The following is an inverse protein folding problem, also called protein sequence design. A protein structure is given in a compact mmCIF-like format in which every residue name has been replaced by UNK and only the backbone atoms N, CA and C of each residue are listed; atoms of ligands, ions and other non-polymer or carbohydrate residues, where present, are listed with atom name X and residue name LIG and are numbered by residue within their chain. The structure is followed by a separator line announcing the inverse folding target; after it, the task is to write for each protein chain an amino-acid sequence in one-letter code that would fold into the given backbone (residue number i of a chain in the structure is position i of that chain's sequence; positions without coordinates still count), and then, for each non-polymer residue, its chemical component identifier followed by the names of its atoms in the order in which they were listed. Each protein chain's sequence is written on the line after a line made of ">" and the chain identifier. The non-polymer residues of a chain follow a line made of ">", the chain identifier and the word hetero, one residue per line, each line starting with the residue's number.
data_IF_491165223315
#
_entry.id   IF_491165223315
#
_cell.length_a   1.000
_cell.length_b   1.000
_cell.length_c   1.000
_cell.angle_alpha   90.00
_cell.angle_beta   90.00
_cell.angle_gamma   90.00
#
_symmetry.space_group_name_H-M   'P 1'
#
loop_
_entity.id
_entity.type
_entity.pdbx_description
1 polymer ?
#
# COMPACT_ATOMS: atom_id res chain seq x y z
N UNK A 1 -21.65 -4.57 -14.60
CA UNK A 1 -20.05 -4.52 -14.92
C UNK A 1 -19.34 -4.73 -13.79
N UNK A 2 -18.46 -5.59 -14.26
CA UNK A 2 -17.28 -5.81 -13.22
C UNK A 2 -16.15 -4.47 -12.87
N UNK A 3 -16.36 -3.98 -12.32
CA UNK A 3 -15.30 -3.08 -12.00
C UNK A 3 -13.89 -3.18 -11.94
N UNK A 4 -12.91 -2.42 -13.08
CA UNK A 4 -11.55 -3.13 -12.77
C UNK A 4 -11.24 -2.60 -11.65
N UNK A 5 -10.21 -3.32 -11.07
CA UNK A 5 -9.27 -3.18 -9.93
C UNK A 5 -8.10 -2.71 -10.64
N UNK A 6 -7.08 -1.29 -10.28
CA UNK A 6 -5.84 -0.93 -10.85
C UNK A 6 -4.97 -2.20 -10.50
N UNK A 7 -4.99 -3.17 -9.64
CA UNK A 7 -3.68 -4.24 -9.28
C UNK A 7 -4.89 -5.50 -9.71
N UNK A 8 -3.64 -6.82 -10.17
CA UNK A 8 -4.34 -8.08 -10.57
C UNK A 8 -4.80 -8.89 -9.20
N UNK A 9 -5.95 -8.78 -8.49
CA UNK A 9 -6.40 -9.70 -7.85
C UNK A 9 -6.75 -11.01 -7.63
N UNK A 10 -6.11 -12.01 -8.73
CA UNK A 10 -6.19 -13.45 -9.11
C UNK A 10 -5.92 -14.22 -7.90
N UNK A 11 -6.51 -16.16 -7.93
CA UNK A 11 -6.71 -16.58 -6.77
C UNK A 11 -4.98 -17.30 -6.39
N UNK A 12 -4.36 -16.93 -7.64
CA UNK A 12 -2.88 -17.43 -8.00
C UNK A 12 -2.11 -16.72 -6.75
N UNK A 13 -2.07 -15.41 -6.41
CA UNK A 13 -1.73 -13.65 -5.83
C UNK A 13 -2.34 -13.95 -4.70
N UNK A 14 -3.37 -14.22 -4.95
CA UNK A 14 -4.17 -14.24 -3.20
C UNK A 14 -3.44 -15.97 -2.51
N UNK A 15 -3.22 -17.00 -3.06
CA UNK A 15 -3.60 -18.14 -2.42
C UNK A 15 -1.68 -18.00 -2.37
N UNK A 16 -0.82 -17.38 -3.22
CA UNK A 16 0.70 -17.24 -2.69
C UNK A 16 0.67 -16.09 -1.65
N UNK A 17 -0.07 -14.68 -1.73
CA UNK A 17 0.10 -13.76 -0.12
C UNK A 17 -0.24 -14.59 1.29
N UNK A 18 -1.07 -15.54 1.07
CA UNK A 18 -2.01 -16.05 2.53
C UNK A 18 -0.73 -17.45 2.60
N UNK A 19 0.30 -18.27 1.79
CA UNK A 19 1.43 -18.57 2.16
C UNK A 19 2.45 -17.90 2.42
N UNK A 20 2.48 -16.63 2.02
CA UNK A 20 3.48 -15.70 2.55
C UNK A 20 3.58 -15.49 4.17
N UNK A 21 2.20 -15.50 4.52
CA UNK A 21 1.57 -15.04 5.78
C UNK A 21 1.91 -15.79 6.78
N UNK A 22 1.76 -17.08 6.24
CA UNK A 22 1.61 -18.14 7.02
C UNK A 22 3.12 -18.58 7.41
N UNK A 23 4.16 -18.24 6.36
CA UNK A 23 5.64 -18.87 6.45
C UNK A 23 6.28 -17.78 7.19
N UNK A 24 5.81 -16.19 7.32
CA UNK A 24 6.52 -15.18 8.02
C UNK A 24 5.90 -15.35 9.43
N UNK A 25 4.97 -15.95 9.55
CA UNK A 25 3.89 -15.74 11.26
C UNK A 25 3.66 -14.04 11.44
N UNK A 26 3.20 -13.74 10.21
CA UNK A 26 2.71 -12.50 10.46
C UNK A 26 0.53 -12.99 10.10
N UNK A 27 0.26 -12.79 11.13
CA UNK A 27 -1.51 -13.07 11.68
C UNK A 27 -2.12 -12.21 10.58
N UNK A 28 -3.16 -12.55 10.07
CA UNK A 28 -4.36 -11.18 9.74
C UNK A 28 -4.30 -10.12 10.31
N UNK A 29 -5.06 -10.03 11.16
CA UNK A 29 -4.82 -9.14 12.28
C UNK A 29 -3.96 -7.72 12.33
N UNK A 30 -2.49 -8.26 11.92
CA UNK A 30 -1.19 -7.30 11.82
C UNK A 30 -1.16 -7.23 10.07
N UNK A 31 -1.92 -7.60 9.34
CA UNK A 31 -1.30 -7.15 7.75
C UNK A 31 -3.12 -5.87 7.34
N UNK A 32 -2.44 -4.77 7.59
CA UNK A 32 -3.45 -3.49 6.58
C UNK A 32 -3.33 -3.35 5.37
N UNK A 33 -4.37 -2.70 4.56
CA UNK A 33 -4.38 -2.61 2.76
C UNK A 33 -4.44 -1.01 3.10
N UNK A 34 -3.72 -0.27 2.62
CA UNK A 34 -3.90 1.19 2.56
C UNK A 34 -3.54 1.46 0.70
N UNK A 35 -4.79 2.55 0.84
CA UNK A 35 -4.98 3.29 -0.95
C UNK A 35 -5.68 2.23 -1.41
N UNK A 36 -6.59 1.06 -0.72
CA UNK A 36 -7.12 -0.24 -1.19
C UNK A 36 -8.17 0.26 -2.52
N UNK A 37 -8.71 1.35 -2.24
CA UNK A 37 -9.75 1.56 -3.22
C UNK A 37 -10.70 0.82 -2.95
N UNK A 38 -11.77 -0.35 -3.66
CA UNK A 38 -12.76 -0.59 -3.72
C UNK A 38 -11.76 -1.78 -2.49
N UNK A 39 -11.40 -1.96 -2.05
CA UNK A 39 -10.59 -3.01 -1.19
C UNK A 39 -10.97 -4.60 -1.53
N UNK A 40 -10.56 -4.77 -2.76
CA UNK A 40 -10.81 -6.30 -3.38
C UNK A 40 -9.78 -6.96 -2.88
N UNK A 41 -8.52 -6.72 -2.56
CA UNK A 41 -7.13 -7.63 -2.36
C UNK A 41 -7.83 -7.47 -0.60
N UNK A 42 -7.55 -6.38 -0.07
CA UNK A 42 -8.08 -6.67 1.56
C UNK A 42 -9.05 -8.00 1.90
N UNK A 43 -10.37 -7.42 1.46
CA UNK A 43 -11.65 -8.35 1.07
C UNK A 43 -10.97 -10.17 1.16
N UNK A 44 -10.85 -10.22 -0.23
CA UNK A 44 -9.96 -11.54 -0.62
C UNK A 44 -9.12 -12.23 0.32
N UNK A 45 -8.34 -11.28 1.11
CA UNK A 45 -7.55 -11.79 1.85
C UNK A 45 -7.91 -12.28 3.19
N UNK A 46 -9.26 -11.81 3.64
CA UNK A 46 -10.09 -11.62 5.04
C UNK A 46 -9.85 -10.89 5.61
N UNK A 47 -8.73 -10.22 5.41
CA UNK A 47 -9.13 -8.40 6.21
C UNK A 47 -10.31 -7.96 6.86
N UNK A 48 -10.38 -7.58 8.13
CA UNK A 48 -11.24 -6.95 8.84
C UNK A 48 -11.49 -5.51 7.97
N UNK A 49 -12.89 -5.23 8.36
CA UNK A 49 -13.08 -3.93 8.03
C UNK A 49 -12.14 -2.60 8.55
N UNK A 50 -11.37 -2.51 9.40
CA UNK A 50 -10.63 -1.59 10.05
C UNK A 50 -9.07 -1.49 9.33
N UNK A 51 -8.82 -2.97 8.53
CA UNK A 51 -7.63 -3.16 8.48
C UNK A 51 -7.42 -2.79 6.70
N UNK A 52 -8.97 -2.28 6.47
CA UNK A 52 -9.05 -2.27 4.96
C UNK A 52 -9.22 -0.83 4.31
N UNK A 53 -8.32 0.01 4.29
CA UNK A 53 -8.58 1.44 3.69
C UNK A 53 -8.65 2.23 2.34
N UNK A 54 -9.52 2.86 2.37
CA UNK A 54 -9.72 3.39 0.74
C UNK A 54 -9.16 5.04 1.56
N UNK A 55 -8.37 5.59 0.50
CA UNK A 55 -8.18 6.78 0.68
C UNK A 55 -9.10 8.23 0.32
N UNK A 56 -9.00 8.45 1.56
CA UNK A 56 -10.59 9.52 1.78
C UNK A 56 -10.26 10.66 0.75
N UNK A 57 -8.69 10.71 0.15
CA UNK A 57 -8.64 12.22 -0.51
C UNK A 57 -9.29 11.69 -1.95
N UNK A 58 -9.22 10.43 -2.13
CA UNK A 58 -9.40 9.64 -3.76
C UNK A 58 -11.48 9.98 -3.95
N UNK A 59 -11.79 10.33 -2.61
CA UNK A 59 -13.45 10.45 -2.99
C UNK A 59 -13.53 12.16 -2.71
N UNK A 60 -12.84 12.87 -2.34
CA UNK A 60 -13.39 14.11 -1.69
C UNK A 60 -12.96 14.77 -2.97
N UNK A 61 -11.55 14.69 -3.94
CA UNK A 61 -11.52 15.99 -4.97
C UNK A 61 -11.21 15.10 -6.22
N UNK A 62 -12.27 16.00 -7.13
CA UNK A 62 -12.38 15.21 -8.42
C UNK A 62 -10.55 15.43 -8.85
N UNK A 63 -10.01 16.06 -8.61
CA UNK A 63 -8.63 16.71 -10.00
C UNK A 63 -7.84 14.88 -9.45
N UNK A 64 -7.98 13.90 -8.26
CA UNK A 64 -7.68 12.68 -7.83
C UNK A 64 -8.25 11.78 -8.59
N UNK A 65 -9.57 11.53 -9.53
CA UNK A 65 -10.17 11.10 -9.91
C UNK A 65 -9.38 10.58 -11.45
N UNK A 66 -8.75 9.23 -11.79
CA UNK A 66 -9.07 9.34 -13.10
C UNK A 66 -10.26 8.64 -13.57
N UNK A 67 -10.00 7.91 -15.27
CA UNK A 67 -11.05 7.04 -15.90
C UNK A 67 -11.41 5.79 -15.23
N UNK A 68 -10.23 5.24 -14.42
CA UNK A 68 -10.68 3.47 -13.54
C UNK A 68 -11.61 4.11 -12.20
N UNK A 69 -11.33 4.86 -11.40
CA UNK A 69 -11.60 5.46 -10.16
C UNK A 69 -12.99 6.03 -10.13
N UNK A 70 -13.49 6.90 -11.27
CA UNK A 70 -14.84 7.31 -11.30
C UNK A 70 -15.81 6.32 -11.66
N UNK A 71 -15.38 4.92 -12.05
CA UNK A 71 -16.33 3.30 -11.84
C UNK A 71 -16.23 2.73 -10.48
N UNK A 72 -15.50 3.56 -9.82
CA UNK A 72 -15.70 2.76 -8.23
C UNK A 72 -16.38 3.06 -7.38
N UNK A 73 -17.00 1.92 -6.63
CA UNK A 73 -17.89 2.13 -5.94
C UNK A 73 -17.55 2.97 -4.52
N UNK A 74 -17.91 4.29 -4.36
CA UNK A 74 -17.10 5.37 -3.33
C UNK A 74 -17.17 4.83 -2.04
N UNK A 75 -18.41 3.74 -1.60
CA UNK A 75 -18.43 3.67 -0.35
C UNK A 75 -18.72 1.69 -0.73
N UNK A 76 -17.43 1.10 -0.65
CA UNK A 76 -17.46 -0.66 -0.49
C UNK A 76 -17.51 -0.99 0.81
N UNK A 77 -18.80 -2.11 0.77
CA UNK A 77 -18.83 -1.92 2.28
C UNK A 77 -17.49 -2.87 2.60
N UNK A 78 -17.03 -2.86 4.01
CA UNK A 78 -15.68 -3.88 4.45
C UNK A 78 -14.55 -2.97 4.00
N UNK A 79 -14.85 -1.34 3.65
CA UNK A 79 -13.77 -0.82 3.61
C UNK A 79 -14.10 0.36 4.43
N UNK A 80 -12.92 1.31 4.99
CA UNK A 80 -13.22 2.40 5.64
C UNK A 80 -12.37 3.40 5.02
N UNK A 81 -12.97 4.92 5.36
CA UNK A 81 -12.21 5.85 4.56
C UNK A 81 -11.68 6.21 5.67
N UNK A 82 -9.94 6.67 5.70
CA UNK A 82 -9.27 6.72 6.66
C UNK A 82 -7.72 7.48 5.48
N UNK A 83 -6.59 8.17 6.15
CA UNK A 83 -5.71 8.78 5.41
C UNK A 83 -4.88 7.00 5.62
N UNK A 84 -4.08 7.27 4.84
CA UNK A 84 -2.73 5.88 4.81
C UNK A 84 -2.19 6.26 5.90
N UNK A 85 -1.61 7.37 6.81
CA UNK A 85 -1.08 7.85 7.71
C UNK A 85 -1.62 7.71 8.91
N UNK A 86 -3.32 8.65 9.56
CA UNK A 86 -3.80 8.45 10.27
C UNK A 86 -4.35 6.74 10.89
N UNK A 87 -4.32 6.02 9.57
CA UNK A 87 -4.32 3.95 9.96
C UNK A 87 -3.13 4.10 11.16
N UNK A 88 -1.88 4.64 10.42
CA UNK A 88 -0.68 3.84 11.21
C UNK A 88 -0.90 4.34 12.59
N UNK A 89 -1.29 5.62 13.04
CA UNK A 89 -1.47 6.52 14.06
C UNK A 89 -2.69 5.98 14.83
N UNK A 90 -3.78 5.45 14.05
CA UNK A 90 -4.54 4.27 14.75
C UNK A 90 -4.27 3.45 15.30
N UNK A 91 -3.63 2.57 14.59
CA UNK A 91 -3.17 1.03 15.09
C UNK A 91 -1.91 1.55 16.36
N UNK A 92 -0.97 2.18 16.02
CA UNK A 92 -0.32 2.90 17.20
C UNK A 92 -0.66 2.83 18.58
N UNK A 93 -1.73 3.90 18.55
CA UNK A 93 -2.60 4.26 19.81
C UNK A 93 -3.36 3.31 20.21
N UNK A 94 -4.20 2.39 19.56
CA UNK A 94 -4.84 1.12 19.97
C UNK A 94 -3.95 0.30 20.56
N UNK A 95 -2.84 0.19 20.33
CA UNK A 95 -1.58 -1.10 20.61
C UNK A 95 -1.52 -2.08 19.77
N UNK A 96 -2.10 -1.88 18.51
CA UNK A 96 -2.16 -2.73 17.39
C UNK A 96 -1.21 -2.97 16.61
N UNK A 97 -0.44 -4.19 16.72
CA UNK A 97 1.12 -4.22 16.16
C UNK A 97 0.38 -4.44 13.96
N UNK A 98 1.60 -3.51 13.30
CA UNK A 98 1.22 -3.70 11.97
C UNK A 98 2.70 -4.51 11.76
N UNK A 99 2.80 -5.93 11.15
CA UNK A 99 3.82 -6.34 10.74
C UNK A 99 3.65 -6.02 9.01
N UNK A 100 2.88 -6.50 8.33
CA UNK A 100 3.02 -5.92 6.78
C UNK A 100 1.66 -4.81 6.62
N UNK A 101 2.01 -3.44 6.09
CA UNK A 101 1.10 -2.68 5.23
C UNK A 101 1.57 -3.09 3.66
N UNK A 102 0.02 -2.97 2.94
CA UNK A 102 -0.22 -3.78 1.27
C UNK A 102 -0.21 -2.39 0.93
N UNK A 103 0.37 -1.65 0.24
CA UNK A 103 0.07 -0.03 -0.36
C UNK A 103 -0.11 -0.52 -1.95
N UNK A 104 -0.74 -0.78 -2.20
CA UNK A 104 -1.44 -0.88 -3.86
C UNK A 104 -1.82 -0.26 -4.98
N UNK A 105 -0.69 0.09 -5.62
CA UNK A 105 -1.33 1.45 -6.74
C UNK A 105 -1.20 2.62 -5.95
N UNK A 106 -0.75 3.18 -4.90
CA UNK A 106 -0.50 4.88 -4.68
C UNK A 106 -0.72 5.48 -5.39
N UNK A 107 -1.94 6.39 -5.48
CA UNK A 107 -1.70 7.61 -6.27
C UNK A 107 -0.47 8.44 -6.16
N UNK A 108 -0.30 9.07 -6.93
CA UNK A 108 1.01 10.02 -7.66
C UNK A 108 0.92 11.48 -6.30
N UNK A 109 1.68 11.79 -5.56
CA UNK A 109 1.79 12.82 -4.93
C UNK A 109 1.61 14.17 -5.71
N UNK A 110 0.68 14.86 -4.83
CA UNK A 110 1.66 16.87 -5.86
C UNK A 110 2.32 17.54 -4.55
N UNK A 111 2.61 18.71 -5.10
CA UNK A 111 3.35 19.31 -4.16
C UNK A 111 3.15 19.78 -2.80
N UNK A 112 1.80 19.35 -2.22
CA UNK A 112 1.44 19.45 -1.00
C UNK A 112 1.29 18.55 -0.01
N UNK A 113 1.02 17.25 -0.61
CA UNK A 113 0.78 16.11 -0.08
C UNK A 113 1.37 14.48 -0.34
N UNK A 114 2.11 14.00 0.04
CA UNK A 114 2.59 12.91 0.03
C UNK A 114 2.25 11.58 0.84
N UNK A 115 0.92 10.98 0.80
CA UNK A 115 0.77 10.19 1.58
C UNK A 115 1.23 8.56 2.12
N UNK A 116 1.84 8.54 0.86
CA UNK A 116 2.81 7.31 1.01
C UNK A 116 3.97 7.59 1.70
N UNK A 117 4.52 8.47 1.36
CA UNK A 117 5.50 9.00 2.37
C UNK A 117 5.36 9.10 4.11
N UNK A 118 4.46 9.80 4.35
CA UNK A 118 3.92 10.23 5.70
C UNK A 118 3.52 8.89 6.28
N UNK A 119 2.88 7.91 5.92
CA UNK A 119 2.24 6.65 6.03
C UNK A 119 3.62 5.89 6.38
N UNK A 120 4.73 5.63 5.33
CA UNK A 120 5.93 5.23 5.43
C UNK A 120 7.11 5.24 6.81
N UNK A 121 7.08 6.44 6.79
CA UNK A 121 7.89 7.35 8.51
C UNK A 121 6.94 6.85 9.66
N UNK A 122 6.01 6.95 9.46
CA UNK A 122 4.98 7.02 10.38
C UNK A 122 5.23 5.37 11.20
N UNK A 123 4.89 4.23 10.42
CA UNK A 123 5.28 2.79 10.40
C UNK A 123 6.45 2.74 10.49
N UNK A 124 7.73 3.24 10.63
CA UNK A 124 8.84 3.00 10.76
C UNK A 124 8.67 3.47 12.49
N UNK A 125 8.39 4.66 12.24
CA UNK A 125 8.49 5.56 13.73
C UNK A 125 7.96 4.68 14.96
N UNK A 126 6.69 3.52 14.39
CA UNK A 126 5.77 3.07 15.38
C UNK A 126 6.23 1.28 15.19
N UNK A 127 6.61 1.14 14.56
CA UNK A 127 7.11 -0.35 13.95
C UNK A 127 8.36 -0.90 13.26
N UNK A 128 9.48 -0.23 13.40
CA UNK A 128 10.97 -0.46 12.83
C UNK A 128 10.67 -1.84 11.86
N UNK A 129 10.03 -2.68 12.82
CA UNK A 129 10.28 -4.54 11.50
C UNK A 129 9.57 -4.40 10.60
N UNK A 130 8.60 -3.69 10.79
CA UNK A 130 7.06 -3.52 9.62
C UNK A 130 7.65 -3.58 8.16
N UNK A 131 7.39 -4.42 7.32
CA UNK A 131 7.77 -4.01 6.08
C UNK A 131 6.10 -3.83 5.41
N UNK A 132 6.57 -2.86 3.41
CA UNK A 132 5.45 -2.70 2.97
C UNK A 132 5.58 -3.54 2.28
N UNK A 133 3.99 -4.33 1.66
CA UNK A 133 4.04 -4.61 0.09
C UNK A 133 3.77 -3.52 -0.41
N UNK A 134 4.85 -3.15 -1.42
CA UNK A 134 4.18 -1.81 -2.79
C UNK A 134 3.74 -3.03 -3.95
N UNK A 135 2.78 -2.35 -4.56
CA UNK A 135 1.95 -3.29 -6.32
C UNK A 135 2.20 -2.21 -6.73
N UNK A 136 3.15 -1.81 -7.39
CA UNK A 136 3.18 -0.73 -8.41
C UNK A 136 4.70 -0.97 -9.02
N UNK A 137 4.82 0.71 -9.47
CA UNK A 137 6.53 0.73 -10.23
C UNK A 137 7.19 1.69 -9.97
N UNK A 138 8.03 1.81 -9.06
CA UNK A 138 9.12 2.32 -8.95
C UNK A 138 9.29 3.56 -9.24
N UNK A 139 10.01 4.57 -8.70
CA UNK A 139 10.07 5.93 -9.42
C UNK A 139 8.98 6.05 -10.69
N UNK A 140 8.47 5.98 -10.83
CA UNK A 140 7.37 6.08 -11.62
C UNK A 140 6.58 7.46 -11.35
N UNK A 141 6.12 8.50 -12.29
CA UNK A 141 5.03 9.55 -11.99
C UNK A 141 4.00 8.95 -11.44
N UNK A 142 3.46 7.64 -12.45
CA UNK A 142 1.93 7.24 -12.04
C UNK A 142 1.91 6.74 -10.45
N UNK A 143 2.88 6.17 -9.68
CA UNK A 143 2.40 6.07 -8.52
C UNK A 143 3.38 6.39 -7.53
N UNK A 144 2.97 7.14 -6.40
CA UNK A 144 3.44 7.43 -4.69
C UNK A 144 4.49 8.58 -5.17
N UNK A 145 5.20 9.45 -4.96
CA UNK A 145 6.03 10.46 -4.70
C UNK A 145 7.87 10.05 -4.90
N UNK A 146 8.05 10.57 -5.43
CA UNK A 146 9.66 11.00 -5.71
C UNK A 146 10.39 11.09 -4.24
N UNK A 147 9.64 11.71 -3.44
CA UNK A 147 9.93 11.50 -1.63
C UNK A 147 9.82 10.39 -1.17
N UNK A 148 8.57 9.84 -1.18
CA UNK A 148 8.30 7.83 -0.63
C UNK A 148 9.83 7.10 -1.19
N UNK A 149 9.64 6.72 -2.94
CA UNK A 149 10.89 6.27 -3.37
C UNK A 149 12.60 6.39 -2.84
N UNK A 150 12.62 7.61 -2.54
CA UNK A 150 13.96 8.16 -2.06
C UNK A 150 13.95 7.20 -0.52
N UNK A 151 13.59 7.11 -0.24
CA UNK A 151 13.04 7.22 1.81
C UNK A 151 12.70 5.18 1.99
N UNK A 152 12.62 4.73 0.70
CA UNK A 152 13.04 3.40 0.77
C UNK A 152 13.33 2.05 0.18
N UNK A 153 13.85 1.05 0.92
CA UNK A 153 14.44 0.57 0.12
C UNK A 153 13.89 -0.95 0.19
N UNK A 154 14.40 -1.85 -1.21
CA UNK A 154 14.06 -2.86 -1.56
C UNK A 154 14.56 -4.16 -0.57
N UNK A 155 13.75 -4.93 -0.18
CA UNK A 155 13.73 -6.06 1.07
C UNK A 155 13.92 -7.28 0.07
N UNK A 156 15.34 -7.94 0.20
CA UNK A 156 15.62 -9.17 -0.38
C UNK A 156 15.06 -10.09 0.41
N UNK A 157 13.57 -11.03 -0.01
CA UNK A 157 12.91 -11.81 0.66
C UNK A 157 12.92 -13.12 -0.08
N UNK A 158 13.43 -14.07 -0.45
CA UNK A 158 12.76 -15.22 -0.95
C UNK A 158 12.05 -16.19 -0.95
N UNK A 159 11.01 -15.62 0.55
CA UNK A 159 9.81 -16.39 0.11
C UNK A 159 9.05 -15.44 -0.25
N UNK A 160 9.12 -13.77 -0.05
CA UNK A 160 8.55 -12.61 -0.96
C UNK A 160 8.21 -13.00 -2.90
N UNK A 161 9.41 -13.01 -3.05
CA UNK A 161 9.76 -13.37 -4.52
C UNK A 161 8.98 -15.11 -4.91
N UNK A 162 9.29 -16.00 -4.15
CA UNK A 162 8.97 -17.26 -4.60
C UNK A 162 7.30 -17.24 -4.41
N UNK A 163 6.57 -16.53 -3.69
CA UNK A 163 5.22 -16.68 -3.43
C UNK A 163 4.26 -15.24 -3.51
N UNK A 164 5.03 -14.28 -3.92
CA UNK A 164 3.89 -13.10 -4.69
C UNK A 164 5.07 -12.13 -5.57
N UNK A 165 6.14 -12.09 -5.85
CA UNK A 165 6.35 -11.74 -6.92
C UNK A 165 6.26 -12.95 -8.58
N UNK A 166 6.41 -14.38 -8.12
CA UNK A 166 6.59 -15.38 -9.62
C UNK A 166 4.38 -15.58 -9.48
N UNK A 167 3.39 -15.38 -8.79
CA UNK A 167 1.92 -15.53 -8.91
C UNK A 167 1.41 -14.31 -9.19
N UNK A 168 2.32 -13.31 -9.36
CA UNK A 168 1.67 -12.06 -9.88
C UNK A 168 1.56 -12.11 -10.92
N UNK A 169 0.62 -11.80 -11.92
CA UNK A 169 0.46 -11.90 -13.09
C UNK A 169 -0.55 -10.11 -13.60
N UNK A 170 -0.11 -9.49 -14.31
CA UNK A 170 -0.87 -7.83 -14.27
C UNK A 170 -1.79 -8.07 -14.90
N UNK A 171 -2.82 -7.81 -14.78
CA UNK A 171 -3.94 -7.41 -15.73
C UNK A 171 -4.28 -6.27 -15.53
N UNK A 172 -5.40 -5.84 -16.29
CA UNK A 172 -6.11 -4.66 -16.27
C UNK A 172 -5.63 -3.52 -17.02
N UNK A 173 -6.05 -2.69 -16.29
CA UNK A 173 -5.27 -0.70 -16.88
C UNK A 173 -4.09 -0.85 -17.02
N UNK A 174 -3.50 -0.57 -15.70
CA UNK A 174 -2.05 -0.22 -15.99
C UNK A 174 -1.36 -1.17 -17.39
N UNK A 175 -1.58 -2.58 -17.13
CA UNK A 175 -1.36 -3.66 -18.73
C UNK A 175 -1.45 -3.21 -20.20
N UNK A 176 -2.93 -2.68 -19.75
CA UNK A 176 -3.59 -1.71 -20.86
C UNK A 176 -2.31 -0.37 -21.47
N UNK A 177 -2.09 0.26 -20.41
CA UNK A 177 -0.84 1.61 -20.15
C UNK A 177 0.07 1.52 -21.07
N UNK A 178 0.34 -0.43 -20.68
CA UNK A 178 2.24 -0.07 -21.03
C UNK A 178 3.04 0.06 -19.71
N UNK A 179 2.44 0.14 -18.52
CA UNK A 179 2.97 0.33 -17.41
C UNK A 179 3.51 -0.45 -16.30
N UNK A 180 4.33 -0.92 -16.29
CA UNK A 180 4.83 -2.43 -15.67
C UNK A 180 4.42 -2.15 -14.10
N UNK A 181 3.32 -2.84 -13.89
CA UNK A 181 3.31 -3.45 -12.43
C UNK A 181 3.28 -4.77 -12.09
N UNK A 182 4.48 -4.53 -10.76
CA UNK A 182 4.81 -5.86 -9.92
C UNK A 182 4.71 -5.95 -8.51
N UNK A 183 4.50 -6.39 -7.51
CA UNK A 183 5.00 -6.66 -6.20
C UNK A 183 6.23 -6.17 -5.37
N UNK A 184 6.90 -5.31 -4.76
CA UNK A 184 8.29 -4.90 -4.36
C UNK A 184 7.64 -5.25 -2.51
N UNK A 185 8.74 -5.78 -1.76
CA UNK A 185 9.22 -5.94 -0.30
C UNK A 185 9.52 -4.47 -0.37
N UNK A 186 8.90 -3.43 0.59
CA UNK A 186 10.00 -1.96 0.67
C UNK A 186 9.79 -1.96 2.56
N UNK A 187 10.97 -1.30 2.85
CA UNK A 187 10.89 -1.10 4.32
C UNK A 187 11.47 0.20 4.46
N UNK A 188 11.12 1.40 4.83
CA UNK A 188 11.54 2.42 5.35
C UNK A 188 12.90 2.60 5.61
N UNK A 189 13.25 4.02 5.11
CA UNK A 189 15.02 4.20 5.66
C UNK A 189 15.23 5.96 5.80
N UNK A 190 15.83 6.37 6.71
CA UNK A 190 15.80 7.71 6.96
C UNK A 190 17.37 7.75 5.79
N UNK A 191 17.06 9.25 5.43
CA UNK A 191 17.91 10.01 4.56
C UNK A 191 19.56 9.81 5.30
N UNK A 192 21.09 9.49 5.10
CA UNK A 192 21.54 10.04 5.63
C UNK A 192 22.34 11.39 5.70
N UNK A 193 21.63 12.18 5.06
CA UNK A 193 21.72 13.78 5.16
C UNK A 193 20.93 14.10 6.30
N UNK A 194 21.60 15.58 7.05
CA UNK A 194 20.98 15.74 8.12
C UNK A 194 19.92 16.52 8.17
N UNK A 195 20.05 17.45 7.06
CA UNK A 195 18.77 18.29 6.72
C UNK A 195 17.67 17.78 6.35
N UNK A 196 17.39 16.22 5.95
CA UNK A 196 16.73 15.96 5.23
C UNK A 196 15.38 15.60 6.33
N UNK A 197 14.36 15.78 5.75
CA UNK A 197 12.84 16.29 6.61
C UNK A 197 12.73 14.72 7.11
N UNK A 198 12.77 13.62 6.50
CA UNK A 198 12.85 12.22 7.02
C UNK A 198 13.57 12.24 8.57
N UNK A 199 14.31 13.28 8.99
CA UNK A 199 15.16 13.47 10.39
C UNK A 199 14.45 14.67 11.50
N UNK A 200 13.57 14.94 10.62
CA UNK A 200 12.78 15.93 11.24
C UNK A 200 11.87 15.40 12.04
N UNK A 201 12.12 15.13 13.83
CA UNK A 201 11.28 14.85 14.82
C UNK A 201 12.15 15.60 15.53
N UNK A 202 12.18 16.71 15.83
CA UNK A 202 13.00 17.25 17.15
C UNK A 202 12.14 18.90 16.62
N UNK A 203 11.02 19.25 17.31
CA UNK A 203 10.76 20.35 17.87
C UNK A 203 9.54 19.81 18.94
#
# INVERSE_FOLDING_TARGET
>A
MKVPSYISVTDQFINGMNVYLEQKNIALSEVVEVFAGNGQLGLRLGLEPDQNISDLLMHQDKWYRDEISSQWDLRPKGVIQESADETVVRFKNNQRPIKLIIVAAPPPANSYYCPSYAMAKNLHDYNPEAKMLFVGELNSDAFASVKFFEHVNKVEDRLFEKWIQNTYHQQGYFKDQGILVKPYLLEFSYCNDVDCDCKNSNN
#
